data_IF_280232046090
#
_entry.id   IF_280232046090
#
_cell.length_a   1.000
_cell.length_b   1.000
_cell.length_c   1.000
_cell.angle_alpha   90.00
_cell.angle_beta   90.00
_cell.angle_gamma   90.00
#
_symmetry.space_group_name_H-M   'P 1'
#
loop_
_entity.id
_entity.type
_entity.pdbx_description
1 polymer ?
#
# COMPACT_ATOMS: atom_id res chain seq x y z
N UNK A 1 -1.57 0.95 23.54
CA UNK A 1 -1.97 -0.14 22.61
C UNK A 1 -1.11 -1.53 22.96
N UNK A 2 -1.59 -2.59 23.25
CA UNK A 2 -0.60 -3.39 23.66
C UNK A 2 -0.26 -4.34 22.55
N UNK A 3 0.51 -4.98 22.44
CA UNK A 3 0.90 -6.32 21.62
C UNK A 3 0.10 -6.73 20.83
N UNK A 4 -0.78 -7.37 21.55
CA UNK A 4 -2.02 -7.91 21.40
C UNK A 4 -3.12 -7.10 20.43
N UNK A 5 -2.80 -6.02 20.46
CA UNK A 5 -3.65 -5.03 19.58
C UNK A 5 -3.13 -4.59 18.62
N UNK A 6 -1.77 -4.02 18.58
CA UNK A 6 -1.21 -3.73 16.96
C UNK A 6 -0.81 -4.88 16.68
N UNK A 7 -0.68 -6.23 16.62
CA UNK A 7 -0.20 -6.63 15.48
C UNK A 7 -1.77 -7.10 14.47
N UNK A 8 -2.63 -7.33 14.95
CA UNK A 8 -3.50 -7.96 14.14
C UNK A 8 -3.98 -6.56 13.34
N UNK A 9 -4.30 -4.74 13.62
CA UNK A 9 -4.16 -3.60 13.03
C UNK A 9 -3.22 -3.95 11.87
N UNK A 10 -1.58 -4.08 12.40
CA UNK A 10 -0.63 -3.80 11.70
C UNK A 10 -0.51 -5.30 10.07
N UNK A 11 -1.43 -6.32 10.60
CA UNK A 11 -1.70 -7.16 9.44
C UNK A 11 -3.00 -7.35 8.82
N UNK A 12 -3.93 -6.28 9.30
CA UNK A 12 -5.35 -5.82 8.44
C UNK A 12 -4.70 -5.22 7.29
N UNK A 13 -4.32 -3.86 8.03
CA UNK A 13 -3.87 -3.04 6.92
C UNK A 13 -2.90 -2.97 5.83
N UNK A 14 -1.87 -4.01 5.79
CA UNK A 14 -1.27 -4.67 5.17
C UNK A 14 -1.86 -5.52 4.51
N UNK A 15 -2.72 -6.35 4.57
CA UNK A 15 -3.53 -7.17 3.89
C UNK A 15 -4.55 -6.75 2.89
N UNK A 16 -4.69 -5.41 3.38
CA UNK A 16 -6.00 -4.86 2.61
C UNK A 16 -5.35 -3.91 1.61
N UNK A 17 -3.89 -3.20 1.45
CA UNK A 17 -3.03 -3.20 0.64
C UNK A 17 -2.65 -4.38 -0.69
N UNK A 18 -2.33 -5.82 -0.14
CA UNK A 18 -2.32 -6.99 -0.24
C UNK A 18 -3.36 -7.15 -1.46
N UNK A 19 -4.72 -6.84 -0.99
CA UNK A 19 -5.77 -7.34 -1.69
C UNK A 19 -5.54 -6.42 -3.02
N UNK A 20 -5.51 -5.04 -2.91
CA UNK A 20 -5.66 -3.99 -3.82
C UNK A 20 -4.77 -4.28 -4.84
N UNK A 21 -3.41 -4.39 -4.65
CA UNK A 21 -1.85 -4.35 -5.62
C UNK A 21 -1.19 -5.32 -5.77
N UNK A 22 -1.65 -6.36 -4.84
CA UNK A 22 -0.67 -7.46 -5.34
C UNK A 22 -0.93 -8.57 -6.76
N UNK A 23 -0.94 -7.89 -8.02
CA UNK A 23 -1.30 -7.98 -8.72
C UNK A 23 -0.11 -8.77 -10.04
N UNK A 24 1.24 -9.27 -9.64
CA UNK A 24 2.26 -9.99 -9.97
C UNK A 24 3.00 -10.78 -9.69
N UNK A 25 3.60 -11.73 -10.28
CA UNK A 25 4.60 -12.25 -9.61
C UNK A 25 5.70 -11.34 -9.16
N UNK A 26 6.49 -11.49 -7.83
CA UNK A 26 7.48 -10.97 -7.43
C UNK A 26 7.67 -10.38 -6.42
N UNK A 27 8.50 -9.38 -5.75
CA UNK A 27 8.58 -8.83 -4.51
C UNK A 27 7.53 -8.15 -3.95
N UNK A 28 6.35 -8.81 -3.50
CA UNK A 28 5.11 -7.82 -2.39
C UNK A 28 5.20 -6.76 -2.07
N UNK A 29 6.09 -6.31 -1.00
CA UNK A 29 6.78 -5.37 -0.55
C UNK A 29 7.04 -4.05 -1.48
N UNK A 30 7.68 -4.25 -2.66
CA UNK A 30 7.64 -3.04 -3.29
C UNK A 30 6.89 -2.84 -4.32
N UNK A 31 5.67 -4.12 -4.83
CA UNK A 31 4.77 -3.64 -5.67
C UNK A 31 3.68 -2.84 -4.77
N UNK A 32 3.32 -3.57 -3.42
CA UNK A 32 2.21 -2.54 -3.07
C UNK A 32 3.07 -1.12 -2.61
N UNK A 33 3.61 -1.13 -2.31
CA UNK A 33 4.77 0.50 -2.17
C UNK A 33 4.14 1.20 -2.87
N UNK A 34 5.29 0.75 -3.98
CA UNK A 34 4.74 1.45 -5.62
C UNK A 34 3.03 1.96 -5.63
N UNK A 35 2.77 1.02 -6.09
CA UNK A 35 1.18 1.18 -6.16
C UNK A 35 0.24 1.80 -5.71
N UNK A 36 0.74 1.78 -4.23
CA UNK A 36 0.03 2.80 -2.85
C UNK A 36 0.66 4.14 -3.06
N UNK A 37 1.70 4.22 -3.00
CA UNK A 37 2.43 5.57 -3.45
C UNK A 37 1.19 6.69 -4.68
N UNK A 38 1.51 5.69 -6.10
CA UNK A 38 0.73 6.31 -7.28
C UNK A 38 -0.57 6.46 -6.83
N UNK A 39 -1.10 6.16 -6.32
CA UNK A 39 -2.42 6.15 -6.04
C UNK A 39 -3.07 7.14 -5.52
N UNK A 40 -2.26 6.70 -3.72
CA UNK A 40 -2.74 8.00 -3.02
C UNK A 40 -1.94 9.07 -3.00
N UNK A 41 -0.44 9.34 -3.99
CA UNK A 41 0.22 10.55 -3.57
C UNK A 41 0.20 11.27 -5.10
N UNK A 42 -0.17 13.03 -4.74
CA UNK A 42 0.12 13.64 -6.06
C UNK A 42 1.09 14.41 -6.52
N UNK A 43 1.79 14.68 -5.54
CA UNK A 43 3.75 15.18 -5.70
C UNK A 43 4.85 14.00 -5.39
N UNK A 44 5.83 14.08 -5.75
CA UNK A 44 7.03 13.08 -5.59
C UNK A 44 6.98 13.11 -4.11
N UNK A 45 7.28 13.93 -3.62
CA UNK A 45 7.88 14.08 -2.00
C UNK A 45 6.57 13.80 -1.45
N UNK A 46 5.59 13.31 -1.50
CA UNK A 46 4.32 13.05 -0.93
C UNK A 46 4.08 10.98 -1.53
N UNK A 47 4.61 10.66 -2.57
CA UNK A 47 4.79 9.47 -2.94
C UNK A 47 5.77 8.34 -2.53
N UNK A 48 6.89 9.32 -2.42
CA UNK A 48 8.28 9.19 -1.92
C UNK A 48 7.74 8.48 0.03
N UNK A 49 7.35 9.81 0.58
CA UNK A 49 6.81 9.10 2.11
C UNK A 49 5.78 8.16 2.05
N UNK A 50 4.54 8.10 1.24
CA UNK A 50 3.79 6.95 1.45
C UNK A 50 4.84 6.15 0.85
N UNK A 51 5.18 5.50 0.01
CA UNK A 51 5.92 4.53 -0.13
C UNK A 51 7.20 4.07 0.63
N UNK A 52 7.56 4.73 1.55
CA UNK A 52 8.72 4.52 3.20
C UNK A 52 7.51 4.20 3.84
N UNK A 53 6.31 4.61 4.35
CA UNK A 53 5.92 4.28 4.96
C UNK A 53 4.62 2.60 4.34
N UNK A 54 4.86 2.65 3.99
CA UNK A 54 4.48 1.05 3.28
C UNK A 54 5.34 -0.19 3.09
N UNK A 55 6.49 0.65 2.89
CA UNK A 55 7.63 -0.64 2.89
C UNK A 55 7.50 -0.71 4.89
N UNK A 56 7.86 0.36 5.39
CA UNK A 56 7.65 0.00 7.29
C UNK A 56 6.52 -0.87 7.19
N UNK A 57 5.72 -0.66 6.56
CA UNK A 57 3.94 -1.45 7.41
C UNK A 57 4.21 -3.28 6.97
N UNK A 58 5.05 -3.15 5.62
CA UNK A 58 5.08 -4.41 5.44
C UNK A 58 6.12 -5.66 6.22
N UNK A 59 7.57 -4.67 6.88
CA UNK A 59 8.42 -5.03 7.09
C UNK A 59 7.85 -5.79 8.64
N UNK A 60 6.96 -4.23 9.28
CA UNK A 60 6.65 -4.71 10.29
C UNK A 60 5.30 -5.65 10.41
N UNK A 61 4.82 -5.91 8.89
CA UNK A 61 3.77 -7.28 9.14
C UNK A 61 4.44 -8.59 8.75
N UNK A 62 5.39 -8.62 8.20
CA UNK A 62 6.53 -9.54 8.21
C UNK A 62 7.01 -10.15 9.30
N UNK A 63 7.42 -9.21 10.23
CA UNK A 63 7.81 -9.81 11.69
C UNK A 63 6.38 -9.84 12.61
N UNK A 64 5.63 -9.57 12.51
CA UNK A 64 4.07 -9.67 13.33
C UNK A 64 3.80 -10.99 13.08
N UNK A 65 3.50 -11.79 11.80
CA UNK A 65 3.16 -12.92 11.39
C UNK A 65 4.03 -13.97 11.40
N UNK A 66 5.42 -13.89 11.95
CA UNK A 66 6.32 -14.87 12.39
C UNK A 66 6.30 -14.54 13.48
N UNK A 67 5.57 -14.03 14.74
CA UNK A 67 5.58 -14.15 16.18
C UNK A 67 6.75 -12.90 16.85
N UNK A 68 7.25 -12.31 15.83
CA UNK A 68 8.04 -11.23 16.97
C UNK A 68 7.18 -9.93 17.23
N UNK A 69 8.38 -9.30 17.94
CA UNK A 69 7.32 -7.66 18.74
C UNK A 69 7.60 -6.82 17.91
N UNK A 70 6.69 -6.03 17.52
CA UNK A 70 6.08 -4.99 16.93
C UNK A 70 5.93 -3.27 17.65
N UNK A 71 5.79 -3.75 19.02
CA UNK A 71 6.00 -2.44 20.02
C UNK A 71 6.64 -1.50 19.98
N UNK A 72 8.09 -2.16 20.10
CA UNK A 72 9.20 -0.56 20.11
C UNK A 72 9.50 -0.36 18.49
N UNK A 73 8.59 -0.41 17.81
CA UNK A 73 8.81 0.41 15.63
C UNK A 73 7.43 1.22 15.66
N UNK A 74 6.82 0.95 16.42
CA UNK A 74 5.71 2.05 16.20
C UNK A 74 5.25 3.16 17.23
N UNK A 75 4.85 4.68 16.36
CA UNK A 75 4.50 5.43 17.06
C UNK A 75 2.79 5.68 16.73
N UNK A 76 1.82 6.35 17.75
CA UNK A 76 0.64 6.81 17.46
C UNK A 76 0.32 7.17 15.94
N UNK A 77 1.09 7.92 15.46
CA UNK A 77 1.22 8.89 14.28
C UNK A 77 0.91 8.38 13.27
N UNK A 78 2.27 7.33 12.73
CA UNK A 78 2.26 6.21 12.07
C UNK A 78 1.24 5.20 11.78
N UNK A 79 0.58 4.96 12.54
CA UNK A 79 -0.63 4.19 12.51
C UNK A 79 -1.94 5.01 12.13
N UNK A 80 -1.87 6.04 12.10
CA UNK A 80 -2.85 6.91 12.07
C UNK A 80 -2.56 7.64 10.33
N UNK A 81 -1.49 7.42 10.29
CA UNK A 81 -0.91 7.69 8.75
C UNK A 81 -1.23 6.34 8.04
N UNK A 82 -0.81 5.43 7.99
CA UNK A 82 -1.20 4.15 7.54
C UNK A 82 -2.90 3.96 7.07
N UNK A 83 -3.68 4.20 8.16
CA UNK A 83 -4.70 4.13 8.10
C UNK A 83 -5.61 5.10 6.95
N UNK A 84 -5.19 6.64 6.79
CA UNK A 84 -5.44 7.32 6.22
C UNK A 84 -5.15 6.94 4.91
N UNK A 85 -3.92 6.36 4.68
CA UNK A 85 -3.08 5.84 3.62
C UNK A 85 -4.38 4.57 2.89
N UNK A 86 -4.59 3.57 3.36
CA UNK A 86 -5.05 2.66 3.45
C UNK A 86 -6.73 2.65 3.03
N UNK A 87 -7.52 3.86 3.87
CA UNK A 87 -8.70 4.69 3.43
C UNK A 87 -8.73 5.07 1.75
N UNK A 88 -7.34 6.15 1.71
CA UNK A 88 -7.20 6.88 0.61
C UNK A 88 -7.08 5.46 -0.56
N UNK A 89 -6.35 4.94 -0.88
CA UNK A 89 -6.08 4.04 -1.65
C UNK A 89 -7.41 2.93 -1.99
N UNK A 90 -8.18 2.54 -1.20
CA UNK A 90 -9.47 2.24 -1.00
C UNK A 90 -10.80 3.08 -1.89
N UNK A 91 -10.78 4.29 -1.57
CA UNK A 91 -11.34 5.03 -2.45
C UNK A 91 -11.12 5.76 -3.96
N UNK A 92 -9.71 5.71 -3.73
CA UNK A 92 -9.17 5.99 -5.00
C UNK A 92 -9.38 4.85 -5.89
N UNK A 93 -9.51 3.62 -5.22
CA UNK A 93 -9.59 2.56 -6.30
C UNK A 93 -11.28 2.33 -6.67
N UNK A 94 -11.71 2.85 -5.85
CA UNK A 94 -13.01 2.70 -5.92
C UNK A 94 -13.77 3.58 -7.02
N UNK A 95 -13.36 4.83 -6.65
CA UNK A 95 -13.64 5.99 -7.59
C UNK A 95 -12.88 5.65 -9.66
N UNK A 96 -11.85 5.28 -9.23
CA UNK A 96 -11.11 4.33 -10.59
C UNK A 96 -11.66 3.58 -11.16
N UNK A 97 -12.22 2.30 -10.77
CA UNK A 97 -13.48 1.72 -10.73
C UNK A 97 -14.78 1.94 -11.86
N UNK A 98 -15.09 3.21 -11.22
CA UNK A 98 -16.12 3.33 -11.84
C UNK A 98 -15.91 4.00 -13.18
N UNK A 99 -14.87 4.94 -13.70
CA UNK A 99 -14.71 5.36 -14.81
C UNK A 99 -14.37 4.68 -16.10
N UNK A 100 -15.50 5.22 -17.06
CA UNK A 100 -15.40 3.99 -18.19
C UNK A 100 -14.20 3.32 -19.06
N UNK A 101 -13.43 3.95 -18.97
CA UNK A 101 -11.92 4.00 -19.32
C UNK A 101 -11.32 2.82 -18.88
N UNK A 102 -11.66 2.52 -17.59
CA UNK A 102 -10.96 1.67 -16.27
C UNK A 102 -11.75 0.13 -16.87
N UNK A 103 -12.99 0.76 -16.71
CA UNK A 103 -14.06 -0.58 -17.20
C UNK A 103 -13.48 -1.54 -18.74
N UNK A 104 -12.77 -1.26 -18.92
CA UNK A 104 -12.41 -1.79 -20.32
C UNK A 104 -11.26 -2.48 -20.28
N UNK A 105 -10.61 -3.97 -20.16
CA UNK A 105 -10.00 -4.71 -20.27
C UNK A 105 -8.17 -4.38 -20.72
N UNK A 106 -8.50 -3.12 -21.76
CA UNK A 106 -7.45 -2.06 -22.43
C UNK A 106 -7.28 -1.45 -21.79
N UNK A 107 -7.81 -0.75 -21.10
CA UNK A 107 -7.80 0.89 -20.15
C UNK A 107 -7.27 0.49 -18.90
N UNK A 108 -7.78 -0.85 -18.26
CA UNK A 108 -7.22 -1.40 -16.98
C UNK A 108 -6.04 -2.14 -17.01
N UNK A 109 -5.86 -2.84 -18.21
CA UNK A 109 -4.29 -2.93 -19.01
C UNK A 109 -3.43 -1.56 -18.75
N UNK A 110 -3.54 -0.46 -19.50
CA UNK A 110 -2.70 0.44 -19.72
C UNK A 110 -3.23 1.44 -18.53
N UNK A 111 -3.91 1.21 -17.26
CA UNK A 111 -3.64 1.81 -16.13
C UNK A 111 -2.42 1.18 -15.69
N UNK A 112 -2.52 -0.28 -15.35
CA UNK A 112 -1.25 -1.18 -15.24
C UNK A 112 -0.51 -0.68 -15.41
N UNK A 113 0.12 -1.21 -17.28
CA UNK A 113 0.74 -0.41 -17.64
C UNK A 113 1.83 0.98 -17.41
N UNK A 114 0.78 2.14 -17.06
CA UNK A 114 0.73 3.47 -16.82
C UNK A 114 1.78 3.67 -15.51
N UNK A 115 0.87 3.40 -14.42
CA UNK A 115 1.79 2.63 -13.21
C UNK A 115 3.11 1.87 -13.15
N UNK A 116 3.27 0.98 -14.24
CA UNK A 116 4.57 -0.04 -14.35
C UNK A 116 5.54 0.83 -15.37
N UNK A 117 4.78 1.84 -16.23
CA UNK A 117 5.76 2.12 -17.35
C UNK A 117 6.73 3.45 -16.70
N UNK A 118 5.91 3.96 -15.73
CA UNK A 118 6.73 5.40 -15.86
C UNK A 118 8.10 5.22 -14.51
N UNK A 119 8.02 3.84 -14.08
CA UNK A 119 8.82 3.77 -13.10
C UNK A 119 9.89 2.33 -13.14
N UNK A 120 10.45 1.83 -14.30
CA UNK A 120 11.55 1.47 -14.49
C UNK A 120 12.93 2.72 -14.12
N UNK A 121 12.81 2.69 -12.85
CA UNK A 121 14.26 3.63 -12.22
C UNK A 121 14.52 3.09 -11.26
N UNK A 122 15.15 2.16 -11.29
CA UNK A 122 16.96 2.17 -11.52
C UNK A 122 17.00 1.92 -12.79
#
# INVERSE_FOLDING_TARGET
MSERELNPLIIKYATCLEALFNSREGGISEQISEFTAHVVGKRKDERMNIYSNIKKLYSLRSNAVHGGSVVSRLDSEFLSDIMLICESALLQMAYLSQESYYQNPKGYEKFVQYILKEYRFF
#
